data_IF_084135069320
#
_entry.id   IF_084135069320
#
_cell.length_a   1.000
_cell.length_b   1.000
_cell.length_c   1.000
_cell.angle_alpha   90.00
_cell.angle_beta   90.00
_cell.angle_gamma   90.00
#
_symmetry.space_group_name_H-M   'P 1'
#
loop_
_entity.id
_entity.type
_entity.pdbx_description
1 polymer ?
#
# COMPACT_ATOMS: atom_id res chain seq x y z
N UNK A 1 -41.98 31.74 -21.65
CA UNK A 1 -40.53 31.76 -21.56
C UNK A 1 -40.30 30.83 -20.09
N UNK A 2 -39.85 30.08 -20.87
CA UNK A 2 -39.76 28.39 -20.52
C UNK A 2 -38.17 28.43 -19.65
N UNK A 3 -37.88 28.50 -18.50
CA UNK A 3 -36.54 27.65 -17.89
C UNK A 3 -36.39 26.59 -18.03
N UNK A 4 -35.18 25.98 -19.02
CA UNK A 4 -34.69 24.47 -18.63
C UNK A 4 -33.78 24.39 -17.58
N UNK A 5 -34.40 23.74 -16.35
CA UNK A 5 -33.26 23.49 -15.43
C UNK A 5 -32.49 22.38 -16.27
N UNK A 6 -31.39 21.98 -16.21
CA UNK A 6 -30.39 21.25 -16.92
C UNK A 6 -29.91 20.46 -15.44
N UNK A 7 -30.60 19.12 -15.32
CA UNK A 7 -30.31 18.54 -14.09
C UNK A 7 -28.74 17.72 -14.33
N UNK A 8 -28.04 18.08 -13.44
CA UNK A 8 -26.62 17.46 -13.05
C UNK A 8 -27.05 16.04 -12.77
N UNK A 9 -27.03 15.40 -13.81
CA UNK A 9 -26.87 13.44 -13.09
C UNK A 9 -25.41 13.43 -12.65
N UNK A 10 -25.71 13.13 -11.48
CA UNK A 10 -25.08 12.92 -10.90
C UNK A 10 -23.84 11.26 -11.18
N UNK A 11 -23.02 11.39 -11.57
CA UNK A 11 -22.10 10.11 -11.95
C UNK A 11 -21.77 8.83 -11.45
N UNK A 12 -22.88 7.40 -11.91
CA UNK A 12 -22.89 6.37 -11.16
C UNK A 12 -21.67 6.04 -12.13
N UNK A 13 -20.21 5.77 -9.99
CA UNK A 13 -19.18 5.23 -10.33
C UNK A 13 -18.98 3.91 -11.42
N UNK A 14 -18.77 3.68 -12.43
CA UNK A 14 -18.38 2.64 -13.15
C UNK A 14 -17.30 1.49 -11.96
N UNK A 15 -18.39 0.04 -11.68
CA UNK A 15 -17.67 -0.67 -11.06
C UNK A 15 -16.95 -1.57 -12.33
N UNK A 16 -15.66 -1.75 -12.41
CA UNK A 16 -14.90 -2.23 -12.80
C UNK A 16 -15.94 -3.50 -12.84
N UNK A 17 -16.24 -4.34 -14.44
CA UNK A 17 -16.38 -5.49 -14.65
C UNK A 17 -14.87 -6.69 -13.68
N UNK A 18 -13.68 -5.92 -13.90
CA UNK A 18 -12.40 -7.24 -13.90
C UNK A 18 -12.67 -7.31 -12.72
N UNK A 19 -12.38 -8.88 -12.41
CA UNK A 19 -11.98 -9.23 -11.09
C UNK A 19 -10.44 -8.51 -11.01
N UNK A 20 -9.88 -7.77 -9.82
CA UNK A 20 -8.53 -7.35 -10.08
C UNK A 20 -7.43 -8.49 -9.70
N UNK A 21 -8.37 -9.43 -8.74
CA UNK A 21 -7.21 -10.67 -8.30
C UNK A 21 -6.07 -10.18 -6.98
N UNK A 22 -5.01 -10.68 -7.34
CA UNK A 22 -3.94 -10.33 -6.13
C UNK A 22 -3.43 -8.97 -7.00
N UNK A 23 -3.29 -8.43 -6.45
CA UNK A 23 -2.22 -6.84 -6.91
C UNK A 23 -0.87 -6.60 -5.91
N UNK A 24 -0.02 -6.63 -6.44
CA UNK A 24 0.69 -5.61 -5.61
C UNK A 24 1.48 -4.26 -5.91
N UNK A 25 1.11 -3.38 -4.46
CA UNK A 25 1.56 -1.85 -4.59
C UNK A 25 3.24 -2.16 -4.15
N UNK A 26 3.99 -1.79 -5.33
CA UNK A 26 5.45 -1.55 -4.78
C UNK A 26 6.12 0.09 -5.17
N UNK A 27 6.94 0.07 -4.44
CA UNK A 27 7.57 1.43 -4.06
C UNK A 27 7.83 2.12 -3.02
N UNK A 28 9.28 3.23 -3.10
CA UNK A 28 9.95 3.34 -1.61
C UNK A 28 8.97 3.65 -0.91
N UNK A 29 9.51 3.63 0.49
CA UNK A 29 9.47 5.06 1.49
C UNK A 29 8.67 5.79 1.64
N UNK A 30 7.29 6.50 1.19
CA UNK A 30 6.54 7.29 1.46
C UNK A 30 6.25 7.60 -0.35
N UNK A 31 6.20 6.27 -1.02
CA UNK A 31 5.77 6.61 -2.33
C UNK A 31 4.07 6.61 -2.59
N UNK A 32 3.40 6.68 -1.50
CA UNK A 32 1.73 6.91 -1.17
C UNK A 32 0.94 5.40 -1.15
N UNK A 33 1.90 4.33 -1.04
CA UNK A 33 1.12 3.10 -1.55
C UNK A 33 0.03 2.94 -0.62
N UNK A 34 -0.45 3.43 0.58
CA UNK A 34 -1.53 2.97 1.61
C UNK A 34 -2.31 4.12 1.06
N UNK A 35 -2.00 5.30 0.64
CA UNK A 35 -3.46 6.55 0.44
C UNK A 35 -3.60 5.72 -0.83
N UNK A 36 -3.08 5.03 -2.01
CA UNK A 36 -3.50 4.62 -2.77
C UNK A 36 -4.73 3.61 -2.69
N UNK A 37 -3.90 2.34 -2.03
CA UNK A 37 -4.97 1.36 -1.35
C UNK A 37 -6.08 1.81 -0.66
N UNK A 38 -6.81 2.80 -0.39
CA UNK A 38 -7.47 3.36 0.10
C UNK A 38 -8.49 3.52 -0.94
N UNK A 39 -8.16 4.32 -2.12
CA UNK A 39 -9.12 4.23 -3.23
C UNK A 39 -8.93 3.18 -3.70
N UNK A 40 -8.25 2.50 -4.00
CA UNK A 40 -8.60 1.25 -5.05
C UNK A 40 -9.42 -0.03 -3.91
N UNK A 41 -9.28 -0.22 -2.49
CA UNK A 41 -10.52 -0.81 -1.90
C UNK A 41 -11.91 -0.39 -1.99
N UNK A 42 -12.36 1.02 -2.34
CA UNK A 42 -13.46 1.28 -2.52
C UNK A 42 -13.93 1.33 -4.05
N UNK A 43 -13.26 1.28 -5.16
CA UNK A 43 -13.19 0.66 -6.49
C UNK A 43 -13.41 -0.16 -6.74
N UNK A 44 -12.59 -1.13 -5.76
CA UNK A 44 -13.03 -2.71 -6.38
C UNK A 44 -13.49 -3.35 -5.51
N UNK A 45 -13.82 -2.95 -4.07
CA UNK A 45 -14.48 -3.90 -2.86
C UNK A 45 -13.32 -5.09 -2.20
N UNK A 46 -12.04 -4.62 -2.45
CA UNK A 46 -10.89 -5.89 -2.11
C UNK A 46 -10.25 -5.44 -0.81
N UNK A 47 -9.65 -6.19 -0.19
CA UNK A 47 -8.80 -6.00 1.71
C UNK A 47 -7.84 -5.33 0.84
N UNK A 48 -7.05 -4.05 1.59
CA UNK A 48 -5.97 -3.88 1.78
C UNK A 48 -5.25 -4.45 2.82
N UNK A 49 -3.94 -5.39 2.52
CA UNK A 49 -2.99 -6.00 3.42
C UNK A 49 -2.37 -5.15 3.69
N UNK A 50 -1.98 -4.62 4.61
CA UNK A 50 -0.26 -4.21 5.02
C UNK A 50 0.17 -4.30 6.07
N UNK A 51 1.56 -5.57 5.69
CA UNK A 51 2.53 -5.66 6.18
C UNK A 51 3.03 -5.06 7.39
N UNK A 52 3.12 -3.49 7.21
CA UNK A 52 3.27 -2.84 8.30
C UNK A 52 2.37 -2.59 9.13
N UNK A 53 1.19 -2.49 8.70
CA UNK A 53 0.43 -2.10 9.51
C UNK A 53 -0.22 -3.74 10.62
N UNK A 54 0.37 -4.58 10.18
CA UNK A 54 0.10 -5.99 10.80
C UNK A 54 1.23 -6.35 11.51
N UNK A 55 2.77 -5.71 11.34
CA UNK A 55 3.47 -5.44 12.40
C UNK A 55 3.48 -4.80 13.31
N UNK A 56 2.94 -3.72 12.99
CA UNK A 56 2.91 -2.69 14.04
C UNK A 56 1.73 -2.69 14.62
N UNK A 57 0.21 -3.57 14.11
CA UNK A 57 -0.30 -3.82 15.56
C UNK A 57 0.09 -5.39 16.57
N UNK A 58 1.21 -6.01 16.03
CA UNK A 58 1.42 -7.25 16.59
C UNK A 58 2.16 -6.48 17.48
N UNK A 59 3.05 -5.28 17.71
CA UNK A 59 3.98 -4.76 18.14
C UNK A 59 2.89 -4.05 19.64
N UNK A 60 1.98 -3.43 19.31
CA UNK A 60 1.19 -2.84 20.22
C UNK A 60 0.82 -3.76 21.01
N UNK A 61 0.00 -4.83 20.51
CA UNK A 61 -0.99 -6.00 21.21
C UNK A 61 0.58 -6.84 22.40
N UNK A 62 1.92 -6.44 21.94
CA UNK A 62 2.60 -7.02 22.67
C UNK A 62 2.76 -8.71 22.41
N UNK A 63 2.50 -9.18 21.13
CA UNK A 63 2.65 -10.43 20.61
C UNK A 63 4.44 -10.97 20.88
N UNK A 64 4.60 -12.04 20.85
CA UNK A 64 5.96 -12.80 20.40
C UNK A 64 6.23 -12.66 19.14
N UNK A 65 5.80 -12.62 18.28
CA UNK A 65 5.64 -11.74 16.55
C UNK A 65 5.94 -10.05 16.90
N UNK A 66 5.14 -9.65 17.49
CA UNK A 66 5.57 -8.38 18.09
C UNK A 66 6.93 -7.53 18.39
N UNK A 67 7.23 -8.22 19.42
CA UNK A 67 8.59 -8.13 19.98
C UNK A 67 9.83 -8.42 19.09
N UNK A 68 9.53 -9.54 18.75
CA UNK A 68 11.19 -9.96 17.40
C UNK A 68 10.70 -8.87 16.19
N UNK A 69 9.33 -8.32 16.03
CA UNK A 69 9.88 -7.90 15.22
C UNK A 69 9.85 -5.74 15.37
N UNK A 70 9.33 -5.40 16.41
CA UNK A 70 9.89 -4.16 17.21
C UNK A 70 11.45 -3.50 17.31
N UNK A 71 12.38 -4.53 17.17
CA UNK A 71 13.85 -3.80 16.98
C UNK A 71 13.98 -3.75 15.56
N UNK A 72 13.66 -4.56 14.40
CA UNK A 72 13.84 -4.69 13.30
C UNK A 72 13.19 -3.30 12.58
N UNK A 73 11.86 -3.01 13.14
CA UNK A 73 10.82 -1.89 12.45
C UNK A 73 11.73 -0.52 13.06
N UNK A 74 12.42 -0.50 14.22
CA UNK A 74 12.69 0.51 15.07
C UNK A 74 14.10 1.41 13.96
N UNK A 75 14.79 0.04 13.62
CA UNK A 75 15.26 0.07 12.69
C UNK A 75 15.33 0.33 11.34
N UNK A 76 14.22 0.35 10.87
CA UNK A 76 14.27 0.59 9.59
C UNK A 76 14.62 -0.86 8.95
N UNK A 77 14.52 -1.82 9.18
CA UNK A 77 15.46 -2.78 8.94
C UNK A 77 14.22 -3.85 8.39
N UNK A 78 14.19 -4.83 8.04
CA UNK A 78 13.31 -5.80 7.02
C UNK A 78 13.08 -6.94 8.51
N UNK A 79 11.76 -7.57 8.75
CA UNK A 79 11.43 -8.53 9.78
C UNK A 79 12.24 -9.85 8.51
N UNK A 80 12.19 -11.19 9.33
CA UNK A 80 12.40 -12.46 8.36
C UNK A 80 11.86 -12.72 8.15
N UNK A 81 12.17 -13.26 6.81
CA UNK A 81 10.73 -13.49 5.66
C UNK A 81 10.27 -14.42 6.08
N UNK A 82 10.12 -15.56 6.84
CA UNK A 82 9.44 -16.45 7.44
C UNK A 82 8.50 -16.36 8.44
N UNK A 83 8.72 -14.99 9.38
CA UNK A 83 7.61 -14.36 10.02
C UNK A 83 6.61 -13.85 9.13
N UNK A 84 7.21 -13.04 8.32
CA UNK A 84 6.17 -12.19 7.21
C UNK A 84 5.59 -12.75 6.09
N UNK A 85 5.91 -14.00 5.71
CA UNK A 85 5.24 -15.42 5.23
C UNK A 85 4.08 -16.00 6.03
N UNK A 86 4.87 -15.99 7.25
CA UNK A 86 3.62 -16.98 8.15
C UNK A 86 2.16 -15.78 8.09
N UNK A 87 2.76 -14.44 8.85
CA UNK A 87 1.60 -13.66 8.53
C UNK A 87 0.72 -13.20 7.52
N UNK A 88 1.21 -12.91 6.66
CA UNK A 88 0.74 -12.97 5.21
C UNK A 88 -0.04 -14.17 4.81
N UNK A 89 0.45 -15.52 4.90
CA UNK A 89 -0.28 -16.78 4.69
C UNK A 89 -1.51 -16.65 5.12
N UNK A 90 -1.71 -16.61 6.96
CA UNK A 90 -2.42 -16.53 7.71
C UNK A 90 -3.67 -15.89 7.35
N UNK A 91 -3.48 -14.31 6.88
CA UNK A 91 -4.26 -13.52 6.46
C UNK A 91 -5.05 -13.52 5.15
N UNK A 92 -4.28 -14.06 3.96
CA UNK A 92 -4.93 -14.80 2.58
C UNK A 92 -5.84 -15.94 3.10
N UNK A 93 -6.48 -16.29 4.14
CA UNK A 93 -6.75 -17.58 4.69
C UNK A 93 -8.30 -16.46 5.03
N UNK A 94 -8.28 -15.18 5.08
CA UNK A 94 -9.80 -14.79 5.19
C UNK A 94 -10.92 -14.67 4.09
N UNK A 95 -11.77 -15.02 4.85
CA UNK A 95 -12.86 -15.19 3.35
C UNK A 95 -13.23 -13.81 2.23
N UNK A 96 -12.70 -12.72 2.71
CA UNK A 96 -12.31 -11.44 2.15
C UNK A 96 -11.42 -11.12 0.92
N UNK A 97 -10.56 -12.34 0.97
CA UNK A 97 -9.55 -12.15 -0.09
C UNK A 97 -9.87 -12.87 -1.10
N UNK A 98 -10.77 -13.48 -1.27
CA UNK A 98 -11.52 -14.60 -2.51
C UNK A 98 -11.54 -14.01 -3.72
N UNK A 99 -12.19 -12.81 -3.69
CA UNK A 99 -11.90 -11.79 -4.92
C UNK A 99 -10.99 -11.08 -5.62
N UNK A 100 -10.04 -11.12 -4.52
CA UNK A 100 -8.32 -10.54 -4.82
C UNK A 100 -8.18 -9.45 -3.81
N UNK A 101 -6.70 -9.08 -3.57
CA UNK A 101 -6.37 -8.22 -2.41
C UNK A 101 -5.42 -7.11 -3.40
N UNK A 102 -4.96 -6.22 -2.02
CA UNK A 102 -3.87 -5.04 -2.26
C UNK A 102 -2.98 -5.35 -1.32
N UNK A 103 -1.75 -6.17 -1.66
CA UNK A 103 -0.25 -6.42 -0.71
C UNK A 103 0.11 -5.12 -0.49
N UNK A 104 0.25 -4.11 0.79
CA UNK A 104 1.47 -2.85 0.68
C UNK A 104 2.64 -3.61 1.73
N UNK A 105 3.69 -3.37 0.97
CA UNK A 105 4.62 -3.84 1.66
C UNK A 105 5.15 -5.26 1.83
N UNK A 106 4.57 -5.80 1.06
CA UNK A 106 5.10 -7.30 0.85
C UNK A 106 4.36 -7.82 -0.71
N UNK A 107 5.69 -8.22 -1.39
CA UNK A 107 6.90 -9.13 -1.11
C UNK A 107 8.29 -7.72 -0.92
N UNK A 108 9.22 -8.01 -0.15
CA UNK A 108 10.34 -6.76 -0.14
C UNK A 108 11.55 -7.88 -0.16
N UNK A 109 11.27 -9.50 -0.56
CA UNK A 109 12.51 -9.73 -1.16
C UNK A 109 12.01 -10.49 -2.08
N UNK A 110 12.90 -11.31 -2.71
CA UNK A 110 12.97 -11.94 -4.15
C UNK A 110 12.20 -13.25 -3.22
N UNK A 111 12.94 -13.99 -2.19
CA UNK A 111 12.05 -15.22 -1.53
C UNK A 111 10.79 -15.12 -1.11
N UNK A 112 10.45 -13.42 -1.06
CA UNK A 112 8.89 -13.35 -0.46
C UNK A 112 8.09 -13.55 -1.88
N UNK A 113 8.36 -12.70 -3.08
CA UNK A 113 8.51 -12.66 -4.22
C UNK A 113 7.66 -14.33 -4.48
N UNK A 114 8.47 -15.12 -5.01
CA UNK A 114 8.96 -16.71 -4.85
C UNK A 114 7.58 -17.17 -4.37
N UNK A 115 7.79 -17.09 -3.30
CA UNK A 115 6.66 -17.90 -2.20
C UNK A 115 5.48 -17.48 -2.54
N UNK A 116 5.29 -16.08 -2.57
CA UNK A 116 4.17 -16.01 -3.07
C UNK A 116 3.54 -16.37 -3.95
N UNK A 117 4.22 -16.58 -5.38
CA UNK A 117 3.97 -16.64 -6.50
C UNK A 117 3.12 -18.36 -6.96
N UNK A 118 4.33 -18.85 -6.01
CA UNK A 118 3.97 -20.34 -5.43
C UNK A 118 2.73 -20.47 -4.64
N UNK A 119 3.16 -19.89 -4.24
CA UNK A 119 1.19 -19.79 -3.11
C UNK A 119 0.35 -19.56 -3.73
N UNK A 120 -0.15 -18.63 -4.34
CA UNK A 120 -0.87 -18.40 -5.61
C UNK A 120 -1.35 -19.45 -6.81
N UNK A 121 -0.44 -19.95 -7.06
CA UNK A 121 -0.14 -20.91 -7.91
C UNK A 121 -0.81 -22.12 -7.38
N UNK A 122 -0.64 -22.54 -6.11
CA UNK A 122 -1.31 -23.84 -5.61
C UNK A 122 -2.66 -24.02 -5.39
N UNK A 123 -3.01 -22.93 -5.31
CA UNK A 123 -4.76 -22.28 -4.58
C UNK A 123 -4.97 -22.66 -6.01
N UNK A 124 -5.07 -22.69 -7.36
CA UNK A 124 -5.93 -22.82 -8.56
C UNK A 124 -6.79 -21.81 -8.59
N UNK A 125 -7.32 -21.15 -8.31
CA UNK A 125 -8.69 -20.09 -8.07
C UNK A 125 -8.36 -19.28 -8.39
N UNK A 126 -6.70 -18.53 -7.72
CA UNK A 126 -6.46 -17.22 -8.16
C UNK A 126 -5.96 -16.60 -9.51
N UNK A 127 -6.36 -15.40 -10.16
CA UNK A 127 -5.38 -14.98 -10.72
C UNK A 127 -4.08 -14.82 -10.28
N UNK A 128 -2.66 -14.57 -11.80
CA UNK A 128 -1.71 -14.49 -11.20
C UNK A 128 -1.45 -13.53 -10.37
N UNK A 129 -0.35 -13.05 -9.77
CA UNK A 129 0.07 -11.83 -9.12
C UNK A 129 0.92 -10.61 -9.98
N UNK A 130 -0.06 -9.76 -10.11
CA UNK A 130 0.15 -8.54 -10.60
C UNK A 130 1.27 -7.65 -9.95
N UNK A 131 2.09 -6.36 -10.11
CA UNK A 131 2.59 -5.57 -9.33
C UNK A 131 2.67 -3.93 -10.26
N UNK A 132 1.88 -3.11 -9.77
CA UNK A 132 2.30 -1.54 -10.03
C UNK A 132 3.33 -1.23 -8.98
N UNK A 133 4.51 -0.49 -9.27
CA UNK A 133 5.33 0.26 -9.09
C UNK A 133 4.53 1.92 -8.42
N UNK A 134 4.87 2.68 -7.58
CA UNK A 134 4.72 3.96 -8.13
C UNK A 134 6.20 4.71 -7.89
N UNK A 135 6.56 5.16 -8.71
CA UNK A 135 7.75 6.04 -8.99
C UNK A 135 7.44 7.53 -8.49
N UNK A 136 8.50 8.25 -7.26
CA UNK A 136 8.35 9.55 -6.68
C UNK A 136 10.00 9.39 -6.44
N UNK A 137 9.93 11.01 -6.97
CA UNK A 137 11.50 11.58 -6.69
C UNK A 137 12.00 11.45 -5.19
N UNK A 138 13.34 10.54 -5.29
CA UNK A 138 13.99 11.22 -3.55
C UNK A 138 13.35 12.03 -2.63
N UNK A 139 13.83 13.45 -2.82
CA UNK A 139 13.47 14.31 -2.29
C UNK A 139 11.70 14.34 -1.58
N UNK A 140 11.00 13.87 -2.60
CA UNK A 140 9.79 14.34 -2.38
C UNK A 140 9.25 13.10 -1.30
N UNK A 141 9.78 12.02 -1.81
CA UNK A 141 10.08 10.68 -0.81
C UNK A 141 10.33 11.11 0.86
N UNK A 142 11.45 11.89 0.68
CA UNK A 142 11.66 12.35 2.35
C UNK A 142 10.91 13.13 3.18
N UNK A 143 10.18 14.15 2.55
CA UNK A 143 9.33 15.04 2.85
C UNK A 143 7.89 14.70 3.23
N UNK A 144 7.07 13.48 2.25
CA UNK A 144 6.27 12.95 2.37
C UNK A 144 6.29 11.75 3.79
N UNK A 145 7.72 11.31 3.80
CA UNK A 145 7.82 10.84 5.38
C UNK A 145 8.09 11.68 6.60
N UNK A 146 8.72 12.57 6.66
CA UNK A 146 8.76 13.33 7.61
C UNK A 146 8.06 13.91 7.97
N UNK A 147 6.89 14.22 7.01
CA UNK A 147 6.00 15.76 7.16
C UNK A 147 4.22 14.54 7.23
N UNK A 148 4.67 13.09 7.56
CA UNK A 148 3.62 12.24 8.10
C UNK A 148 3.24 12.39 9.10
N UNK A 149 1.61 11.95 9.18
CA UNK A 149 0.74 12.40 10.82
C UNK A 149 -0.06 11.20 10.46
N UNK A 150 -0.17 10.58 11.43
CA UNK A 150 -1.40 9.81 12.14
C UNK A 150 -2.43 9.83 12.98
N UNK A 151 -4.15 9.74 12.50
CA UNK A 151 -4.69 9.89 13.87
C UNK A 151 -4.87 8.44 14.39
N UNK A 152 -4.65 8.23 15.42
CA UNK A 152 -4.21 7.21 16.34
C UNK A 152 -5.61 6.35 16.94
N UNK A 153 -7.17 6.85 16.08
CA UNK A 153 -8.31 6.45 16.00
C UNK A 153 -8.64 5.87 15.16
N UNK A 154 -8.57 6.71 13.87
CA UNK A 154 -9.53 5.82 12.88
C UNK A 154 -8.28 5.71 11.67
N UNK A 155 -7.01 5.79 11.64
CA UNK A 155 -5.41 5.42 10.77
C UNK A 155 -5.42 6.56 9.52
N UNK A 156 -5.96 7.67 9.65
CA UNK A 156 -6.46 8.64 8.65
C UNK A 156 -4.61 8.80 8.25
N UNK A 157 -4.31 9.58 7.35
CA UNK A 157 -3.17 9.63 7.19
C UNK A 157 -3.44 11.10 6.37
N UNK A 158 -2.75 12.09 7.29
CA UNK A 158 -2.37 13.24 6.80
C UNK A 158 -0.61 13.75 6.11
N UNK A 159 -0.70 14.58 5.77
CA UNK A 159 1.12 15.49 5.36
C UNK A 159 1.06 16.73 5.80
N UNK A 160 1.40 17.40 6.91
CA UNK A 160 2.07 18.48 6.90
C UNK A 160 2.42 19.45 5.94
N UNK A 161 2.88 19.18 4.65
CA UNK A 161 3.29 19.71 3.54
C UNK A 161 2.33 19.64 2.52
N UNK A 162 1.53 18.70 2.24
CA UNK A 162 0.96 18.32 1.26
C UNK A 162 -0.22 18.11 1.38
N UNK A 163 -0.79 17.61 2.47
CA UNK A 163 -2.21 17.58 2.33
C UNK A 163 -2.78 17.17 4.39
N UNK A 164 -2.29 18.74 4.52
CA UNK A 164 -2.88 19.22 6.37
C UNK A 164 -4.12 18.78 6.69
N UNK A 165 -4.21 18.89 7.72
CA UNK A 165 -5.90 18.60 9.12
C UNK A 165 -6.10 19.87 8.64
N UNK A 166 -7.51 20.23 8.71
CA UNK A 166 -7.92 21.59 8.50
C UNK A 166 -7.56 22.01 9.72
N UNK A 167 -7.45 21.43 10.99
CA UNK A 167 -7.20 22.14 12.02
C UNK A 167 -5.57 21.53 12.46
N UNK A 168 -4.66 22.32 12.70
CA UNK A 168 -3.26 21.78 13.02
C UNK A 168 -3.12 20.59 13.67
N UNK A 169 -2.38 19.70 14.02
CA UNK A 169 -2.50 18.35 14.72
C UNK A 169 -3.51 17.64 14.87
N UNK A 170 -5.06 17.84 14.51
CA UNK A 170 -5.60 17.23 14.93
C UNK A 170 -6.17 16.33 13.80
N UNK A 171 -7.08 15.29 14.16
CA UNK A 171 -7.57 14.82 12.94
C UNK A 171 -9.26 14.98 12.30
N UNK A 172 -9.36 15.65 10.95
CA UNK A 172 -10.70 16.08 10.88
C UNK A 172 -11.64 15.08 11.04
N UNK A 173 -11.79 14.03 11.07
CA UNK A 173 -12.68 12.79 11.20
C UNK A 173 -13.08 12.54 12.86
N UNK A 174 -11.91 12.45 13.37
CA UNK A 174 -12.38 11.92 15.02
C UNK A 174 -11.91 13.55 15.72
N UNK A 175 -11.35 14.75 15.26
CA UNK A 175 -11.01 15.37 16.41
C UNK A 175 -9.84 15.01 17.16
N UNK A 176 -8.98 14.07 17.01
CA UNK A 176 -8.13 13.22 17.85
C UNK A 176 -6.67 13.90 17.43
N UNK A 177 -6.10 14.17 18.68
CA UNK A 177 -4.31 14.64 18.35
C UNK A 177 -3.84 13.37 17.79
N UNK A 178 -2.95 14.21 16.42
CA UNK A 178 -2.71 13.45 15.32
C UNK A 178 -0.86 13.45 15.98
N UNK A 179 -0.82 11.74 15.45
CA UNK A 179 1.02 11.71 15.90
C UNK A 179 1.52 11.13 14.51
N UNK A 180 3.23 11.14 14.66
CA UNK A 180 4.16 11.13 13.79
C UNK A 180 4.98 9.40 14.27
N UNK A 181 4.56 8.72 13.42
CA UNK A 181 5.48 7.41 13.91
C UNK A 181 6.77 7.67 14.01
N UNK A 182 7.00 6.34 14.84
CA UNK A 182 8.61 6.59 15.44
C UNK A 182 9.95 6.37 14.51
N UNK A 183 9.22 5.40 13.32
CA UNK A 183 9.80 5.68 12.08
C UNK A 183 9.81 6.51 11.22
N UNK A 184 9.16 7.52 11.29
CA UNK A 184 9.09 8.43 10.01
C UNK A 184 10.11 9.92 10.25
N UNK A 185 11.44 9.13 10.50
CA UNK A 185 12.54 9.94 10.64
C UNK A 185 13.61 10.00 9.76
N UNK A 186 14.40 10.60 9.11
CA UNK A 186 14.99 10.66 8.19
C UNK A 186 16.17 10.04 8.22
N UNK A 187 16.94 9.83 9.47
CA UNK A 187 17.58 8.39 9.69
C UNK A 187 16.70 6.99 9.11
N UNK A 188 16.10 6.78 10.13
CA UNK A 188 15.31 5.44 9.61
C UNK A 188 14.62 5.39 8.01
N UNK A 189 14.62 6.51 7.58
CA UNK A 189 13.89 6.84 6.13
C UNK A 189 14.97 6.29 5.09
N UNK A 190 16.30 6.59 5.61
CA UNK A 190 17.84 6.25 4.40
C UNK A 190 17.87 4.77 4.73
N UNK A 191 17.95 4.24 5.20
CA UNK A 191 18.19 2.86 6.28
C UNK A 191 16.60 1.91 5.60
N UNK A 192 15.66 2.46 5.29
CA UNK A 192 14.55 2.36 4.49
C UNK A 192 14.64 2.02 3.03
N UNK A 193 15.14 2.68 2.82
CA UNK A 193 15.71 3.42 0.98
C UNK A 193 16.88 2.44 0.66
N UNK A 194 18.03 2.41 1.83
CA UNK A 194 18.89 1.03 1.48
C UNK A 194 18.35 -0.49 1.51
N UNK A 195 17.73 -0.87 2.46
CA UNK A 195 16.66 -1.86 2.18
C UNK A 195 15.67 -2.52 0.81
N UNK A 196 15.21 -0.89 0.55
CA UNK A 196 14.31 -0.70 -0.56
C UNK A 196 15.79 -0.76 -2.13
N UNK A 197 16.26 -0.59 -2.00
CA UNK A 197 17.14 -0.77 -2.85
C UNK A 197 17.77 -1.72 -3.36
N UNK A 198 18.79 -2.58 -2.28
CA UNK A 198 19.01 -3.60 -2.22
C UNK A 198 18.25 -4.83 -2.46
N UNK A 199 17.41 -4.88 -1.53
CA UNK A 199 16.50 -6.10 -1.27
C UNK A 199 15.04 -6.44 -2.06
N UNK A 200 14.75 -5.09 -2.74
CA UNK A 200 12.96 -4.76 -2.92
C UNK A 200 13.34 -4.86 -4.34
N UNK A 201 14.41 -3.93 -4.79
CA UNK A 201 14.27 -3.42 -6.21
C UNK A 201 14.32 -4.63 -6.74
N UNK A 202 14.79 -5.88 -6.43
CA UNK A 202 15.10 -6.96 -7.25
C UNK A 202 13.73 -7.88 -7.21
N UNK A 203 12.72 -7.57 -6.52
CA UNK A 203 10.77 -7.51 -6.93
C UNK A 203 10.48 -7.11 -8.03
N UNK A 204 10.65 -6.42 -8.23
CA UNK A 204 10.42 -5.22 -9.38
C UNK A 204 10.77 -6.22 -10.62
N UNK A 205 12.05 -6.50 -11.04
CA UNK A 205 12.79 -7.24 -11.52
C UNK A 205 12.35 -8.30 -12.60
N UNK A 206 11.39 -9.24 -10.90
CA UNK A 206 11.26 -10.40 -10.85
C UNK A 206 9.58 -10.34 -11.89
N UNK A 207 9.04 -9.45 -11.41
CA UNK A 207 7.32 -9.60 -12.06
C UNK A 207 7.76 -8.77 -13.36
N UNK A 208 8.79 -7.95 -13.67
CA UNK A 208 8.82 -7.08 -15.12
C UNK A 208 9.26 -8.61 -15.98
N UNK A 209 9.96 -9.22 -15.58
CA UNK A 209 10.47 -10.76 -16.32
C UNK A 209 9.41 -11.49 -16.92
N UNK A 210 8.25 -11.54 -15.81
CA UNK A 210 7.16 -12.27 -16.18
C UNK A 210 6.20 -11.61 -16.88
N UNK A 211 6.39 -10.10 -17.37
CA UNK A 211 5.13 -9.48 -17.95
C UNK A 211 4.16 -9.18 -17.12
N UNK A 212 4.28 -9.20 -15.79
CA UNK A 212 3.11 -8.83 -14.80
C UNK A 212 3.53 -7.73 -14.42
N UNK A 213 3.96 -6.46 -14.37
CA UNK A 213 4.73 -5.48 -13.82
C UNK A 213 3.70 -4.00 -14.95
N UNK A 214 3.44 -3.08 -13.90
CA UNK A 214 3.36 -1.55 -14.41
C UNK A 214 3.86 -0.48 -13.41
N UNK A 215 4.48 0.77 -13.96
CA UNK A 215 4.59 2.10 -13.20
C UNK A 215 3.90 2.88 -13.94
N UNK A 216 3.87 3.66 -12.70
CA UNK A 216 3.17 4.92 -12.66
C UNK A 216 3.68 5.63 -12.17
N UNK A 217 3.63 7.31 -12.41
CA UNK A 217 4.13 8.37 -11.83
C UNK A 217 3.15 8.63 -10.56
N UNK A 218 4.21 8.25 -9.55
CA UNK A 218 3.00 9.07 -8.07
C UNK A 218 3.71 10.79 -7.64
N UNK A 219 4.25 11.30 -8.69
CA UNK A 219 3.91 12.85 -8.14
C UNK A 219 2.63 13.58 -8.63
N UNK A 220 2.00 12.75 -9.13
CA UNK A 220 0.52 13.30 -9.37
C UNK A 220 -0.45 13.64 -8.51
N UNK A 221 -1.74 13.95 -8.84
CA UNK A 221 -2.77 14.13 -7.16
C UNK A 221 -3.20 12.93 -7.17
N UNK A 222 -3.61 12.57 -5.99
CA UNK A 222 -3.91 11.22 -5.81
C UNK A 222 -5.00 10.51 -7.02
N UNK A 223 -5.90 11.34 -7.07
CA UNK A 223 -7.19 10.45 -8.18
C UNK A 223 -6.24 9.95 -9.13
N UNK A 224 -4.95 10.78 -10.08
CA UNK A 224 -5.14 10.75 -11.34
C UNK A 224 -3.71 9.46 -11.39
N UNK A 225 -3.64 9.28 -10.15
CA UNK A 225 -2.58 8.35 -9.57
C UNK A 225 -3.46 6.94 -9.69
N UNK A 226 -4.80 7.04 -9.03
CA UNK A 226 -5.68 5.83 -8.33
C UNK A 226 -6.10 5.15 -9.91
N UNK A 227 -6.57 6.44 -10.52
CA UNK A 227 -6.36 5.99 -12.20
C UNK A 227 -5.76 5.14 -13.12
N UNK A 228 -4.48 6.07 -13.13
CA UNK A 228 -3.40 5.31 -13.74
C UNK A 228 -3.08 3.71 -12.88
N UNK A 229 -3.19 3.63 -11.71
CA UNK A 229 -3.69 2.11 -11.53
C UNK A 229 -4.08 1.12 -11.50
N UNK A 230 -5.32 1.70 -11.64
CA UNK A 230 -6.64 1.18 -12.54
C UNK A 230 -6.54 0.50 -13.60
N UNK A 231 -6.03 1.82 -14.67
CA UNK A 231 -5.64 1.34 -16.22
C UNK A 231 -4.68 0.54 -15.94
N UNK A 232 -3.91 0.49 -15.34
CA UNK A 232 -2.32 -0.42 -15.29
C UNK A 232 -3.04 -2.12 -14.66
N UNK A 233 -3.80 -2.37 -13.99
CA UNK A 233 -4.46 -3.45 -13.63
C UNK A 233 -5.20 -3.97 -14.53
N UNK A 234 -6.12 -3.42 -15.24
CA UNK A 234 -7.01 -3.65 -16.49
C UNK A 234 -6.36 -4.26 -17.81
N UNK A 235 -5.24 -3.66 -17.78
CA UNK A 235 -4.44 -4.15 -19.13
C UNK A 235 -3.60 -5.24 -18.39
N UNK A 236 -2.85 -5.46 -17.48
CA UNK A 236 -2.54 -6.59 -17.28
C UNK A 236 -2.90 -7.91 -17.18
N UNK A 237 -4.44 -7.68 -16.67
CA UNK A 237 -5.24 -8.62 -16.87
C UNK A 237 -5.98 -9.31 -18.36
N UNK A 238 -5.78 -8.42 -19.13
CA UNK A 238 -6.32 -9.04 -20.66
C UNK A 238 -5.08 -9.55 -20.99
#
# INVERSE_FOLDING_TARGET
>A
MSSSVVAVEQGREAVSKTVPGPILLLGAPGSGKGTQSDQLVKFWNIPHISTGDLLRANMAKGTSLGKIAQQSVNRGELVHDSLVNEMVAARLKEPDTANGYILDGFPRTLGQATWLDGRVATDGKSLPVIAVSIHVDYNQLLRRITGRRNCPVCGTIYNIHMNPPKRDGFCDVEGAALVQRADDTEQVFQERMRAYTGLTAPVVEHYRALGRFAEVDGDRPIGLIAAAIVAAVERLRK
#
